data_IF_379833526133
#
_entry.id   IF_379833526133
#
_cell.length_a   1.000
_cell.length_b   1.000
_cell.length_c   1.000
_cell.angle_alpha   90.00
_cell.angle_beta   90.00
_cell.angle_gamma   90.00
#
_symmetry.space_group_name_H-M   'P 1'
#
loop_
_entity.id
_entity.type
_entity.pdbx_description
1 polymer ?
#
# COMPACT_ATOMS: atom_id res chain seq x y z
N UNK A 1 -30.44 1.47 -11.41
CA UNK A 1 -30.04 3.21 -12.52
C UNK A 1 -28.28 2.73 -12.01
N UNK A 2 -28.34 3.38 -10.33
CA UNK A 2 -26.84 3.78 -10.18
C UNK A 2 -25.93 2.29 -10.34
N UNK A 3 -26.20 1.46 -10.45
CA UNK A 3 -24.96 0.33 -10.87
C UNK A 3 -24.95 -0.18 -12.06
N UNK A 4 -25.54 0.56 -12.99
CA UNK A 4 -25.39 0.29 -14.75
C UNK A 4 -24.36 1.71 -14.94
N UNK A 5 -25.17 3.17 -14.12
CA UNK A 5 -23.97 3.83 -14.26
C UNK A 5 -22.45 3.69 -13.58
N UNK A 6 -22.67 3.23 -12.85
CA UNK A 6 -21.45 2.64 -11.81
C UNK A 6 -20.37 1.95 -13.52
N UNK A 7 -20.87 1.14 -13.98
CA UNK A 7 -20.38 -0.10 -14.66
C UNK A 7 -19.98 0.47 -15.89
N UNK A 8 -20.47 1.96 -16.36
CA UNK A 8 -20.03 2.76 -17.26
C UNK A 8 -19.11 3.71 -17.07
N UNK A 9 -18.87 4.45 -16.04
CA UNK A 9 -17.70 4.85 -15.77
C UNK A 9 -16.63 4.19 -15.55
N UNK A 10 -16.95 2.57 -15.04
CA UNK A 10 -15.69 1.98 -14.82
C UNK A 10 -14.89 1.55 -16.12
N UNK A 11 -16.17 0.85 -17.10
CA UNK A 11 -15.15 0.73 -18.45
C UNK A 11 -14.31 1.93 -18.99
N UNK A 12 -14.09 3.27 -18.88
CA UNK A 12 -13.85 4.25 -19.08
C UNK A 12 -12.30 4.33 -18.11
N UNK A 13 -11.81 3.49 -17.23
CA UNK A 13 -11.19 3.70 -16.15
C UNK A 13 -10.56 2.26 -15.94
N UNK A 14 -10.62 1.63 -17.51
CA UNK A 14 -9.86 -0.01 -17.30
C UNK A 14 -8.40 0.11 -17.86
N UNK A 15 -7.79 -0.11 -16.76
CA UNK A 15 -5.92 0.02 -17.34
C UNK A 15 -5.54 -1.75 -17.65
N UNK A 16 -4.99 -1.44 -18.92
CA UNK A 16 -4.33 -3.04 -19.17
C UNK A 16 -3.52 -3.50 -18.72
N UNK A 17 -3.60 -5.01 -17.87
CA UNK A 17 -2.67 -5.07 -16.88
C UNK A 17 -2.31 -6.55 -17.81
N UNK A 18 -0.71 -6.40 -18.17
CA UNK A 18 -0.19 -8.39 -18.51
C UNK A 18 -0.51 -8.91 -17.64
N UNK A 19 -0.40 -10.34 -18.06
CA UNK A 19 -0.28 -11.39 -17.18
C UNK A 19 0.38 -11.61 -16.03
N UNK A 20 1.74 -11.79 -16.97
CA UNK A 20 3.01 -12.47 -16.07
C UNK A 20 4.26 -11.54 -16.50
N UNK A 21 5.37 -11.80 -16.62
CA UNK A 21 6.59 -11.52 -16.45
C UNK A 21 6.78 -9.94 -16.32
N UNK A 22 6.84 -9.73 -14.84
CA UNK A 22 6.60 -8.81 -13.98
C UNK A 22 8.12 -8.41 -13.39
N UNK A 23 8.68 -6.81 -13.78
CA UNK A 23 10.61 -6.47 -13.48
C UNK A 23 9.30 -5.30 -11.82
N UNK A 24 9.77 -6.45 -10.68
CA UNK A 24 9.11 -5.44 -9.54
C UNK A 24 10.15 -4.78 -8.92
N UNK A 25 9.65 -3.35 -8.69
CA UNK A 25 10.35 -2.62 -7.81
C UNK A 25 9.86 -1.94 -6.22
N UNK A 26 11.02 -2.37 -5.27
CA UNK A 26 10.99 -2.39 -4.30
C UNK A 26 10.51 -0.69 -2.97
N UNK A 27 9.92 -1.28 -2.00
CA UNK A 27 9.64 0.23 -1.77
C UNK A 27 10.24 0.53 -0.51
N UNK A 28 11.21 1.75 -0.44
CA UNK A 28 12.40 1.74 0.52
C UNK A 28 11.09 2.28 2.14
N UNK A 29 10.14 2.45 1.76
CA UNK A 29 8.82 2.60 3.05
C UNK A 29 8.74 1.43 3.44
N UNK A 30 8.00 0.35 2.29
CA UNK A 30 7.82 -0.80 3.29
C UNK A 30 8.82 -1.72 3.29
N UNK A 31 9.85 -1.61 2.93
CA UNK A 31 11.16 -2.58 3.35
C UNK A 31 11.53 -1.83 4.87
N UNK A 32 11.42 -0.46 5.34
CA UNK A 32 12.09 -0.33 6.24
C UNK A 32 10.72 -0.54 7.52
N UNK A 33 9.60 -0.61 7.11
CA UNK A 33 8.38 -0.71 8.28
C UNK A 33 7.43 -1.81 8.21
N UNK A 34 7.21 -2.25 6.61
CA UNK A 34 6.36 -3.71 6.73
C UNK A 34 7.04 -4.65 6.10
N UNK A 35 8.26 -4.99 6.10
CA UNK A 35 9.13 -6.20 5.05
C UNK A 35 8.53 -7.09 5.27
N UNK A 36 7.48 -7.65 5.67
CA UNK A 36 6.42 -9.11 5.89
C UNK A 36 5.83 -8.88 4.74
N UNK A 37 4.43 -7.64 4.58
CA UNK A 37 4.38 -7.09 3.56
C UNK A 37 4.78 -6.85 2.34
N UNK A 38 6.15 -6.93 2.02
CA UNK A 38 6.51 -7.00 0.65
C UNK A 38 7.34 -8.49 0.17
N UNK A 39 7.48 -8.82 1.38
CA UNK A 39 7.60 -10.27 1.22
C UNK A 39 6.68 -11.27 0.93
N UNK A 40 5.32 -10.94 1.60
CA UNK A 40 4.73 -11.64 1.46
C UNK A 40 3.21 -11.44 -0.42
N UNK A 41 3.37 -9.97 -0.96
CA UNK A 41 3.48 -9.25 -1.96
C UNK A 41 3.69 -10.34 -3.22
N UNK A 42 5.76 -11.04 -3.26
CA UNK A 42 6.14 -11.39 -3.67
C UNK A 42 5.78 -13.29 -4.07
N UNK A 43 5.99 -13.53 -2.49
CA UNK A 43 4.91 -15.09 -2.65
C UNK A 43 4.13 -15.59 -2.85
N UNK A 44 2.56 -14.45 -2.87
CA UNK A 44 1.40 -14.86 -3.60
C UNK A 44 1.85 -14.78 -4.82
N UNK A 45 2.41 -13.84 -5.08
CA UNK A 45 2.67 -13.87 -6.77
C UNK A 45 3.20 -14.72 -7.66
N UNK A 46 4.58 -15.13 -7.04
CA UNK A 46 5.48 -16.36 -7.67
C UNK A 46 4.83 -17.67 -7.00
N UNK A 47 4.38 -17.98 -5.95
CA UNK A 47 4.20 -19.20 -5.42
C UNK A 47 3.01 -19.79 -5.51
N UNK A 48 1.63 -18.49 -4.92
CA UNK A 48 0.17 -18.50 -5.12
C UNK A 48 -0.61 -18.51 -6.60
N UNK A 49 0.15 -17.47 -7.06
CA UNK A 49 -0.12 -17.38 -8.56
C UNK A 49 0.88 -18.12 -9.76
N UNK A 50 1.90 -18.29 -9.19
CA UNK A 50 2.63 -18.81 -9.99
C UNK A 50 2.90 -17.61 -11.64
N UNK A 51 3.22 -16.74 -10.95
CA UNK A 51 3.74 -15.70 -11.83
C UNK A 51 4.88 -15.28 -12.11
N UNK A 52 6.20 -15.07 -12.73
CA UNK A 52 7.50 -14.32 -12.91
C UNK A 52 7.77 -13.32 -12.73
N UNK A 53 8.07 -12.92 -11.54
CA UNK A 53 8.82 -11.35 -11.11
C UNK A 53 10.17 -11.45 -10.90
N UNK A 54 11.03 -10.97 -11.66
CA UNK A 54 12.19 -10.63 -11.30
C UNK A 54 12.28 -9.27 -10.20
N UNK A 55 13.35 -9.48 -9.28
CA UNK A 55 13.35 -8.30 -8.45
C UNK A 55 15.20 -7.95 -8.47
N UNK A 56 15.34 -7.08 -8.53
CA UNK A 56 17.57 -6.52 -8.99
C UNK A 56 17.79 -6.63 -7.67
N UNK A 57 18.43 -6.87 -7.20
CA UNK A 57 19.36 -6.93 -5.98
C UNK A 57 19.98 -5.54 -5.37
N UNK A 58 20.43 -4.99 -6.42
CA UNK A 58 20.90 -3.21 -7.01
C UNK A 58 19.84 -2.63 -7.10
N UNK A 59 18.72 -2.29 -7.15
CA UNK A 59 17.61 -1.59 -6.61
C UNK A 59 17.68 -0.58 -6.12
N UNK A 60 17.77 0.51 -6.02
CA UNK A 60 17.68 1.55 -5.39
C UNK A 60 16.12 2.14 -5.00
N UNK A 61 16.08 3.24 -4.26
CA UNK A 61 15.02 4.12 -3.88
C UNK A 61 14.84 5.22 -5.28
N UNK A 62 13.02 5.41 -5.29
CA UNK A 62 12.88 6.00 -6.37
C UNK A 62 12.94 7.49 -6.13
N UNK A 63 13.75 7.82 -5.24
CA UNK A 63 13.52 9.35 -5.11
C UNK A 63 12.49 10.14 -5.26
N UNK A 64 11.59 9.58 -4.87
CA UNK A 64 10.16 10.03 -4.54
C UNK A 64 9.49 11.28 -3.78
N UNK A 65 10.30 10.49 -2.55
CA UNK A 65 10.58 11.36 -1.22
C UNK A 65 10.92 12.57 -1.49
N UNK A 66 11.59 12.41 -1.51
CA UNK A 66 13.31 13.66 -1.60
C UNK A 66 12.48 14.97 -2.52
N UNK A 67 11.96 14.66 -4.08
CA UNK A 67 11.38 15.84 -4.75
C UNK A 67 10.12 15.53 -4.13
N UNK A 68 9.19 15.15 -3.54
CA UNK A 68 7.60 16.08 -2.77
C UNK A 68 8.08 16.67 -2.15
N UNK A 69 9.42 16.43 -1.29
CA UNK A 69 9.79 17.50 0.40
C UNK A 69 10.82 18.25 -0.78
N UNK A 70 10.89 18.79 -2.11
CA UNK A 70 11.55 20.02 -2.57
C UNK A 70 13.25 19.71 -2.28
N UNK A 71 13.55 18.88 -1.71
CA UNK A 71 15.26 18.43 -1.23
C UNK A 71 16.19 18.37 -2.16
N UNK A 72 15.91 17.47 -3.53
CA UNK A 72 16.39 17.12 -5.01
C UNK A 72 15.89 17.93 -6.13
N UNK A 73 16.50 18.38 -6.60
CA UNK A 73 16.09 18.85 -8.30
C UNK A 73 15.12 17.44 -9.00
N UNK A 74 14.43 18.11 -10.09
CA UNK A 74 13.71 17.24 -10.44
C UNK A 74 14.20 16.37 -11.66
N UNK A 75 15.60 16.86 -12.29
CA UNK A 75 16.49 15.73 -12.77
C UNK A 75 16.96 15.17 -12.46
N UNK A 76 17.58 15.36 -11.33
CA UNK A 76 18.31 13.96 -10.00
C UNK A 76 16.88 12.82 -9.82
N UNK A 77 15.74 12.99 -9.95
CA UNK A 77 14.85 12.21 -9.37
C UNK A 77 14.57 11.52 -10.50
N UNK A 78 14.34 11.89 -11.63
CA UNK A 78 14.05 11.17 -13.29
C UNK A 78 15.24 10.53 -13.91
N UNK A 79 17.22 10.75 -13.60
CA UNK A 79 17.98 10.19 -13.28
C UNK A 79 18.04 9.11 -12.52
N UNK A 80 17.53 8.67 -11.56
CA UNK A 80 17.52 7.89 -10.67
C UNK A 80 16.29 6.61 -11.19
N UNK A 81 14.97 7.11 -11.44
CA UNK A 81 13.94 6.17 -12.32
C UNK A 81 14.84 5.73 -13.83
N UNK A 82 15.55 6.76 -14.08
CA UNK A 82 15.95 5.84 -15.53
C UNK A 82 16.88 5.13 -15.27
N UNK A 83 17.72 4.83 -14.21
CA UNK A 83 18.59 3.68 -13.84
C UNK A 83 17.65 2.60 -13.62
N UNK A 84 16.42 2.99 -12.48
CA UNK A 84 15.85 1.34 -12.52
C UNK A 84 15.33 0.91 -13.85
N UNK A 85 14.97 1.76 -14.97
CA UNK A 85 14.74 1.31 -16.06
C UNK A 85 15.00 1.04 -16.84
N UNK A 86 16.56 0.85 -16.60
CA UNK A 86 17.87 0.40 -17.03
C UNK A 86 18.12 -1.10 -16.20
N UNK A 87 17.90 -1.36 -15.12
CA UNK A 87 17.54 -2.71 -14.57
C UNK A 87 17.34 -3.42 -15.13
N UNK A 88 15.84 -2.91 -15.01
CA UNK A 88 14.70 -3.69 -15.83
C UNK A 88 14.74 -4.05 -17.49
N UNK A 89 15.61 -2.90 -18.32
CA UNK A 89 16.02 -3.59 -19.44
C UNK A 89 17.00 -4.28 -19.75
N UNK A 90 18.14 -4.27 -18.70
CA UNK A 90 19.11 -5.21 -18.40
C UNK A 90 18.77 -6.78 -17.93
N UNK A 91 17.74 -6.85 -17.41
CA UNK A 91 17.10 -7.92 -17.39
C UNK A 91 16.29 -8.26 -17.96
N UNK A 92 16.19 -8.00 -19.13
CA UNK A 92 14.99 -8.50 -20.12
C UNK A 92 13.26 -8.47 -20.06
N UNK A 93 13.00 -7.77 -19.18
CA UNK A 93 11.85 -7.21 -18.77
C UNK A 93 11.06 -6.00 -19.40
N UNK A 94 9.88 -5.85 -19.86
CA UNK A 94 9.15 -4.94 -20.11
C UNK A 94 8.48 -4.23 -19.46
N UNK A 95 7.54 -5.27 -18.59
CA UNK A 95 6.30 -4.98 -17.58
C UNK A 95 6.89 -4.82 -16.47
N UNK A 96 6.80 -3.45 -15.96
CA UNK A 96 7.21 -2.76 -14.47
C UNK A 96 6.32 -2.72 -13.52
N UNK A 97 6.55 -3.15 -12.58
CA UNK A 97 5.46 -3.02 -11.18
C UNK A 97 5.95 -2.36 -10.20
N UNK A 98 5.68 -1.03 -9.50
CA UNK A 98 5.71 -0.41 -8.61
C UNK A 98 5.03 -1.18 -7.28
N UNK A 99 5.90 -1.57 -6.07
CA UNK A 99 5.30 -1.57 -4.73
C UNK A 99 4.36 -0.40 -4.46
N UNK A 100 5.09 0.69 -4.04
CA UNK A 100 4.74 2.04 -3.49
C UNK A 100 4.05 3.04 -4.68
N UNK A 101 2.59 3.44 -3.82
CA UNK A 101 2.06 4.26 -5.07
C UNK A 101 2.73 5.92 -5.01
N UNK A 102 3.52 5.97 -4.00
CA UNK A 102 4.73 7.22 -4.58
C UNK A 102 5.43 6.82 -5.52
N UNK A 103 6.26 5.68 -5.66
CA UNK A 103 6.79 5.44 -6.99
C UNK A 103 6.02 5.21 -8.03
N UNK A 104 5.27 4.66 -8.45
CA UNK A 104 4.16 4.50 -9.08
C UNK A 104 3.76 5.75 -9.83
N UNK A 105 2.70 6.78 -8.75
CA UNK A 105 3.08 8.72 -9.26
C UNK A 105 3.90 8.91 -10.38
N UNK A 106 5.08 8.76 -9.47
CA UNK A 106 6.72 9.55 -9.63
C UNK A 106 6.69 9.05 -11.29
N UNK A 107 6.76 7.52 -11.05
CA UNK A 107 6.98 7.04 -12.24
C UNK A 107 6.27 7.49 -13.84
N UNK A 108 5.04 7.81 -13.56
CA UNK A 108 3.76 8.21 -14.68
C UNK A 108 3.97 9.73 -14.94
N UNK A 109 4.63 10.72 -13.83
CA UNK A 109 4.41 11.90 -13.84
C UNK A 109 5.81 12.39 -15.06
N UNK A 110 7.07 11.24 -14.74
CA UNK A 110 8.71 11.50 -15.69
C UNK A 110 8.30 11.08 -16.75
N UNK A 111 7.22 10.00 -17.18
CA UNK A 111 7.17 9.39 -18.50
C UNK A 111 6.42 10.32 -19.40
N UNK A 112 4.88 11.07 -18.88
CA UNK A 112 4.16 12.04 -19.08
C UNK A 112 5.05 12.98 -19.34
N UNK A 113 6.10 13.63 -18.22
CA UNK A 113 6.92 14.46 -18.76
C UNK A 113 7.75 14.47 -19.62
N UNK A 114 8.51 13.15 -20.02
CA UNK A 114 9.20 13.11 -21.09
C UNK A 114 8.60 12.80 -22.41
N UNK A 115 7.37 12.90 -22.51
CA UNK A 115 6.84 12.62 -24.01
C UNK A 115 6.41 13.67 -23.87
N UNK A 116 5.74 14.80 -23.40
CA UNK A 116 5.93 16.39 -23.36
C UNK A 116 7.11 17.33 -23.99
N UNK A 117 8.18 16.74 -23.30
CA UNK A 117 9.62 17.53 -23.34
C UNK A 117 10.52 16.48 -23.72
N UNK A 118 10.63 15.88 -24.45
CA UNK A 118 11.61 14.68 -25.37
C UNK A 118 13.06 15.03 -25.37
N UNK A 119 13.52 16.49 -25.09
CA UNK A 119 14.85 17.40 -24.97
C UNK A 119 14.94 16.62 -23.56
N UNK A 120 14.33 16.92 -23.02
CA UNK A 120 14.47 16.79 -21.03
C UNK A 120 14.93 15.10 -21.26
N UNK A 121 14.01 14.18 -21.63
CA UNK A 121 14.68 12.42 -21.75
C UNK A 121 16.18 12.85 -22.56
N UNK A 122 16.00 13.19 -23.79
CA UNK A 122 17.32 12.90 -23.75
C UNK A 122 18.51 13.59 -23.11
N UNK A 123 18.54 14.61 -22.66
CA UNK A 123 19.13 15.30 -21.40
C UNK A 123 19.29 14.11 -20.35
N UNK A 124 18.39 13.23 -19.96
CA UNK A 124 18.70 12.34 -18.64
C UNK A 124 18.81 11.45 -18.88
N UNK A 125 18.86 10.80 -20.50
CA UNK A 125 19.78 10.09 -20.91
C UNK A 125 21.46 9.96 -20.81
N UNK A 126 21.73 11.44 -21.25
CA UNK A 126 23.35 11.55 -21.49
C UNK A 126 23.46 11.99 -19.87
N UNK A 127 23.08 12.16 -18.69
CA UNK A 127 22.93 12.31 -17.25
C UNK A 127 23.25 10.84 -16.59
N UNK A 128 22.52 9.89 -17.13
CA UNK A 128 22.46 8.30 -16.61
C UNK A 128 23.76 7.93 -17.46
N UNK A 129 23.92 8.30 -18.42
CA UNK A 129 25.09 7.54 -19.40
C UNK A 129 26.73 7.98 -18.47
N UNK A 130 26.72 9.65 -18.24
CA UNK A 130 27.40 9.62 -17.87
C UNK A 130 27.65 9.22 -16.20
N UNK A 131 26.51 9.11 -15.13
CA UNK A 131 26.83 8.55 -13.89
C UNK A 131 27.16 7.05 -13.90
N UNK A 132 26.58 6.28 -14.81
CA UNK A 132 26.67 5.00 -14.43
C UNK A 132 26.80 4.46 -16.04
N UNK A 133 27.24 4.66 -16.81
CA UNK A 133 27.11 4.12 -18.04
C UNK A 133 25.96 2.54 -18.50
N UNK A 134 25.17 3.27 -18.20
CA UNK A 134 23.35 2.58 -18.92
C UNK A 134 22.77 2.98 -19.45
N UNK A 135 21.66 2.25 -20.23
CA UNK A 135 20.73 3.27 -20.99
C UNK A 135 19.59 2.29 -20.65
N UNK A 136 18.86 2.56 -21.10
CA UNK A 136 17.12 2.08 -21.03
C UNK A 136 16.15 2.49 -21.59
N UNK A 137 15.56 1.09 -21.66
CA UNK A 137 13.92 1.72 -22.44
C UNK A 137 13.08 1.43 -21.73
N UNK A 138 12.19 2.43 -22.29
CA UNK A 138 10.90 2.85 -21.52
C UNK A 138 10.11 1.32 -20.77
N UNK A 139 9.47 1.35 -19.61
CA UNK A 139 8.69 0.45 -19.46
C UNK A 139 7.26 0.41 -20.47
N UNK A 140 7.13 -0.84 -21.08
CA UNK A 140 5.82 -1.19 -21.84
C UNK A 140 4.68 -1.09 -21.10
N UNK A 141 4.49 -1.66 -20.08
CA UNK A 141 3.69 -1.18 -19.06
C UNK A 141 3.96 -1.17 -17.95
N UNK A 142 2.99 -0.35 -17.14
CA UNK A 142 3.43 0.39 -15.23
C UNK A 142 2.19 0.02 -14.41
N UNK A 143 2.50 -0.90 -13.70
CA UNK A 143 1.50 -1.29 -13.19
C UNK A 143 1.75 -0.88 -11.56
N UNK A 144 0.94 -0.70 -10.74
CA UNK A 144 0.91 -0.68 -9.16
C UNK A 144 0.61 -1.84 -8.83
N UNK A 145 1.57 -2.32 -7.81
CA UNK A 145 1.59 -4.16 -7.42
C UNK A 145 0.21 -4.18 -6.45
N UNK A 146 -1.04 -3.20 -6.26
CA UNK A 146 -2.37 -3.04 -6.09
C UNK A 146 -2.90 -3.64 -7.23
N UNK A 147 -3.02 -3.16 -8.10
CA UNK A 147 -3.18 -3.70 -10.18
C UNK A 147 -3.52 -5.08 -9.82
N UNK A 148 -2.44 -5.91 -9.42
CA UNK A 148 -1.85 -7.32 -9.51
C UNK A 148 -2.82 -7.95 -8.81
N UNK A 149 -3.18 -8.04 -7.56
CA UNK A 149 -3.86 -8.20 -6.11
C UNK A 149 -5.21 -8.26 -6.76
N UNK A 150 -5.78 -6.82 -7.42
CA UNK A 150 -6.83 -6.83 -7.49
C UNK A 150 -7.52 -7.75 -9.05
N UNK A 151 -6.29 -7.65 -9.96
CA UNK A 151 -6.96 -8.84 -11.16
C UNK A 151 -6.84 -9.62 -10.52
N UNK A 152 -6.23 -10.60 -9.82
CA UNK A 152 -5.95 -11.92 -9.17
C UNK A 152 -7.21 -12.15 -7.96
N UNK A 153 -7.86 -11.18 -7.68
CA UNK A 153 -8.60 -10.85 -6.16
C UNK A 153 -9.68 -12.43 -6.32
N UNK A 154 -9.95 -12.43 -7.69
CA UNK A 154 -10.88 -13.61 -7.30
C UNK A 154 -10.12 -15.15 -7.37
N UNK A 155 -9.14 -15.17 -8.14
CA UNK A 155 -8.43 -16.69 -8.24
C UNK A 155 -7.92 -16.64 -6.17
N UNK A 156 -6.90 -15.19 -6.00
CA UNK A 156 -6.96 -15.54 -4.64
C UNK A 156 -8.56 -15.83 -3.47
N UNK A 157 -9.41 -15.60 -3.93
CA UNK A 157 -10.32 -15.92 -2.97
C UNK A 157 -11.29 -17.42 -3.20
N UNK A 158 -10.71 -18.14 -4.41
CA UNK A 158 -10.84 -19.12 -4.30
C UNK A 158 -9.99 -20.08 -3.69
N UNK A 159 -8.77 -19.29 -3.48
CA UNK A 159 -7.51 -20.31 -2.97
C UNK A 159 -7.81 -20.11 -1.15
N UNK A 160 -9.09 -19.06 -0.40
CA UNK A 160 -8.33 -18.49 0.53
C UNK A 160 -9.58 -19.45 1.61
N UNK A 161 -8.46 -19.61 2.82
CA UNK A 161 -8.70 -20.21 3.66
C UNK A 161 -9.77 -19.67 4.84
N UNK A 162 -9.61 -18.45 4.65
CA UNK A 162 -10.24 -17.34 5.33
C UNK A 162 -11.00 -16.37 4.74
N UNK A 163 -12.63 -15.74 4.54
CA UNK A 163 -12.95 -14.88 4.21
C UNK A 163 -13.21 -13.38 5.81
N UNK A 164 -13.28 -12.06 4.86
CA UNK A 164 -13.34 -11.15 5.67
C UNK A 164 -14.92 -11.35 6.81
N UNK A 165 -15.29 -12.13 7.05
CA UNK A 165 -16.85 -11.98 7.59
C UNK A 165 -16.10 -12.41 9.10
N UNK A 166 -17.51 -12.12 10.02
CA UNK A 166 -17.35 -12.22 11.20
C UNK A 166 -17.58 -13.97 11.83
N UNK A 167 -16.79 -14.67 12.30
CA UNK A 167 -17.00 -15.56 12.40
C UNK A 167 -18.30 -16.19 13.14
N UNK A 168 -18.16 -15.56 13.91
CA UNK A 168 -19.79 -15.78 15.62
C UNK A 168 -20.84 -15.00 14.85
N UNK A 169 -21.40 -14.49 13.95
CA UNK A 169 -22.10 -13.71 13.51
C UNK A 169 -22.29 -14.06 12.05
N UNK A 170 -21.58 -14.52 10.87
CA UNK A 170 -21.49 -14.92 9.95
C UNK A 170 -21.79 -13.24 9.31
N UNK A 171 -21.62 -12.28 9.78
CA UNK A 171 -21.67 -11.17 8.78
C UNK A 171 -20.41 -10.78 7.97
N UNK A 172 -20.60 -10.25 6.98
CA UNK A 172 -19.48 -9.19 6.11
C UNK A 172 -18.81 -8.51 7.43
N UNK A 173 -17.46 -8.28 7.53
CA UNK A 173 -16.26 -7.23 7.80
C UNK A 173 -16.77 -6.14 7.40
N UNK A 174 -16.78 -4.90 8.59
CA UNK A 174 -17.34 -3.68 7.36
C UNK A 174 -15.63 -2.94 7.46
N UNK A 175 -15.14 -2.69 6.53
CA UNK A 175 -14.01 -2.80 6.02
C UNK A 175 -14.14 -1.34 5.61
N UNK A 176 -13.02 -0.25 6.03
CA UNK A 176 -12.74 1.05 5.20
C UNK A 176 -11.26 0.64 4.33
N UNK A 177 -11.74 1.13 2.70
CA UNK A 177 -10.70 1.65 2.55
C UNK A 177 -9.65 2.97 2.47
N UNK A 178 -8.52 2.88 2.16
CA UNK A 178 -7.71 3.67 1.93
C UNK A 178 -6.47 3.72 0.83
N UNK A 179 -7.52 4.60 -0.30
CA UNK A 179 -6.27 4.55 -1.96
C UNK A 179 -5.48 5.93 -1.70
N UNK A 180 -4.29 5.36 -1.68
CA UNK A 180 -2.91 6.21 -1.73
C UNK A 180 -3.49 7.62 -3.06
N UNK A 181 -3.03 8.88 -2.49
CA UNK A 181 -3.76 9.86 -3.62
C UNK A 181 -2.93 10.30 -4.47
N UNK A 182 -1.46 9.44 -4.31
CA UNK A 182 -0.83 9.73 -6.00
C UNK A 182 -1.13 8.36 -6.71
N UNK A 183 -1.95 7.14 -6.77
CA UNK A 183 -2.79 6.26 -7.62
C UNK A 183 -3.92 7.21 -8.12
N UNK A 184 -5.26 7.89 -7.40
CA UNK A 184 -6.57 8.30 -7.94
C UNK A 184 -6.37 9.62 -7.86
N UNK A 185 -5.42 10.62 -7.69
CA UNK A 185 -5.60 12.09 -7.61
C UNK A 185 -4.41 12.40 -8.61
N UNK A 186 -3.63 11.98 -8.81
CA UNK A 186 -2.58 12.64 -9.65
C UNK A 186 -2.19 12.38 -11.02
N UNK A 187 -2.79 10.84 -11.50
CA UNK A 187 -2.96 10.04 -12.39
C UNK A 187 -4.40 9.72 -12.69
N UNK A 188 -5.75 9.87 -12.26
CA UNK A 188 -6.77 9.04 -12.39
C UNK A 188 -6.70 7.62 -13.23
N UNK A 189 -6.62 8.49 -15.02
CA UNK A 189 -6.55 7.88 -15.82
C UNK A 189 -5.54 6.31 -15.82
N UNK A 190 -4.89 6.36 -15.21
CA UNK A 190 -3.72 5.14 -14.47
C UNK A 190 -4.01 4.01 -13.41
N UNK A 191 -5.08 4.97 -13.02
CA UNK A 191 -5.66 3.96 -11.54
C UNK A 191 -7.07 3.10 -12.22
N UNK A 192 -7.23 1.96 -11.74
CA UNK A 192 -8.26 1.39 -11.61
C UNK A 192 -9.63 2.24 -10.93
N UNK A 193 -10.78 2.67 -11.79
CA UNK A 193 -11.41 3.21 -11.49
C UNK A 193 -11.48 4.79 -10.88
N UNK A 194 -10.31 5.27 -11.41
CA UNK A 194 -10.53 6.68 -11.51
C UNK A 194 -10.18 7.56 -10.30
N UNK A 195 -10.36 8.86 -10.41
CA UNK A 195 -10.07 10.05 -9.07
C UNK A 195 -11.32 9.55 -7.99
N UNK A 196 -12.56 9.36 -8.05
CA UNK A 196 -14.03 9.15 -7.55
C UNK A 196 -13.79 8.58 -6.93
N UNK A 197 -14.02 7.56 -7.06
CA UNK A 197 -14.48 5.99 -7.02
C UNK A 197 -13.23 4.54 -7.52
N UNK A 198 -12.33 4.72 -6.87
CA UNK A 198 -11.00 3.69 -7.54
C UNK A 198 -11.67 2.53 -6.78
N UNK A 199 -11.60 1.44 -7.67
CA UNK A 199 -12.33 0.30 -7.04
C UNK A 199 -11.51 -0.87 -6.77
N UNK A 200 -9.82 -0.73 -6.78
CA UNK A 200 -9.02 -1.75 -6.66
C UNK A 200 -8.96 -2.26 -4.92
N UNK A 201 -9.28 -1.74 -4.09
CA UNK A 201 -9.19 -1.83 -2.91
C UNK A 201 -10.43 -2.66 -2.74
N UNK A 202 -11.68 -1.92 -3.02
CA UNK A 202 -13.09 -1.91 -2.60
C UNK A 202 -13.45 -3.55 -3.51
N UNK A 203 -13.08 -3.66 -4.47
CA UNK A 203 -13.35 -5.14 -5.01
C UNK A 203 -12.51 -6.14 -4.26
N UNK A 204 -11.38 -5.82 -3.67
CA UNK A 204 -10.57 -6.96 -3.06
C UNK A 204 -11.64 -7.29 -2.11
N UNK A 205 -12.11 -6.21 -0.92
CA UNK A 205 -12.72 -6.14 -0.13
C UNK A 205 -14.05 -7.09 -0.41
N UNK A 206 -14.79 -7.09 -1.60
CA UNK A 206 -15.83 -7.60 -2.14
C UNK A 206 -15.94 -8.37 -2.14
N UNK A 207 -15.16 -9.04 -3.09
CA UNK A 207 -14.17 -10.24 -3.45
C UNK A 207 -13.97 -11.47 -2.32
N UNK A 208 -13.10 -10.84 -1.16
CA UNK A 208 -12.86 -11.92 0.29
C UNK A 208 -13.88 -11.32 1.43
N UNK A 209 -15.35 -11.05 0.67
CA UNK A 209 -16.37 -11.30 1.44
C UNK A 209 -16.75 -10.32 2.62
N UNK A 210 -16.18 -9.22 2.57
CA UNK A 210 -16.07 -8.09 3.23
C UNK A 210 -17.22 -6.78 3.02
N UNK A 211 -17.05 -5.98 3.54
CA UNK A 211 -18.40 -4.83 3.32
C UNK A 211 -17.47 -3.61 3.12
N UNK A 212 -17.64 -2.71 1.92
CA UNK A 212 -17.20 -1.44 2.02
C UNK A 212 -17.73 -0.36 2.59
N UNK A 213 -17.14 -0.18 3.53
CA UNK A 213 -17.54 1.46 4.29
C UNK A 213 -17.46 2.73 3.36
N UNK A 214 -18.57 3.08 3.17
CA UNK A 214 -18.28 5.05 2.63
C UNK A 214 -18.77 5.98 4.05
N UNK A 215 -17.64 7.13 3.94
CA UNK A 215 -17.87 8.13 5.12
C UNK A 215 -17.44 9.07 4.43
N UNK A 216 -17.75 10.27 5.20
CA UNK A 216 -17.48 11.52 4.51
C UNK A 216 -15.82 12.13 4.00
N UNK A 217 -14.84 11.53 4.73
CA UNK A 217 -13.26 11.78 4.32
C UNK A 217 -12.68 10.79 3.88
N UNK A 218 -13.59 9.71 2.96
CA UNK A 218 -13.14 8.43 2.96
C UNK A 218 -11.61 8.93 1.92
N UNK A 219 -11.85 10.22 0.66
CA UNK A 219 -10.82 10.31 0.07
C UNK A 219 -10.15 11.67 0.38
N UNK A 220 -10.15 11.67 1.73
CA UNK A 220 -8.95 12.46 2.90
C UNK A 220 -7.80 12.35 2.88
N UNK A 221 -6.66 12.60 3.00
CA UNK A 221 -5.46 12.12 3.17
C UNK A 221 -5.16 11.72 4.10
N UNK A 222 -4.46 10.58 4.74
CA UNK A 222 -3.43 10.36 5.37
C UNK A 222 -2.66 10.91 6.19
N UNK A 223 -2.69 11.88 6.08
CA UNK A 223 -1.54 12.99 6.97
C UNK A 223 -0.17 12.29 6.53
N UNK A 224 0.34 11.78 5.84
CA UNK A 224 1.78 11.43 5.77
C UNK A 224 2.37 13.15 5.07
N UNK A 225 1.62 13.75 3.79
CA UNK A 225 2.14 15.09 3.61
C UNK A 225 3.56 15.34 3.38
N UNK A 226 4.21 14.60 3.31
CA UNK A 226 5.83 14.29 2.57
C UNK A 226 6.49 15.83 3.47
N UNK A 227 6.46 16.79 2.98
CA UNK A 227 7.15 18.27 3.54
C UNK A 227 6.92 18.15 4.74
N UNK A 228 5.47 18.44 4.98
CA UNK A 228 4.57 18.53 6.49
C UNK A 228 5.11 17.70 7.20
N UNK A 229 5.28 16.43 6.85
CA UNK A 229 6.24 15.68 8.26
C UNK A 229 7.65 15.61 8.48
N UNK A 230 8.06 15.96 6.85
CA UNK A 230 9.85 15.94 7.20
C UNK A 230 9.97 17.18 7.85
N UNK A 231 8.94 18.51 8.09
CA UNK A 231 9.38 19.43 8.94
C UNK A 231 8.51 19.36 9.84
N UNK A 232 9.56 19.80 11.00
CA UNK A 232 9.43 19.17 12.35
C UNK A 232 7.50 20.19 13.07
N UNK A 233 7.94 22.25 12.70
CA UNK A 233 7.37 22.43 13.00
C UNK A 233 5.48 22.38 12.06
N UNK A 234 5.43 21.52 11.01
CA UNK A 234 4.46 21.51 10.12
C UNK A 234 3.75 19.96 10.77
N UNK A 235 4.04 19.10 11.49
CA UNK A 235 3.56 17.47 12.07
C UNK A 235 2.77 17.65 12.28
N UNK A 236 2.25 19.44 13.07
CA UNK A 236 0.64 19.42 13.13
C UNK A 236 -0.53 19.14 12.25
N UNK A 237 0.19 19.43 10.96
CA UNK A 237 -0.80 19.28 9.75
C UNK A 237 -1.02 17.95 9.38
N UNK A 238 0.20 17.17 9.93
CA UNK A 238 0.41 15.46 8.94
C UNK A 238 -1.05 14.64 9.86
N UNK A 239 -0.98 15.10 11.56
CA UNK A 239 -1.80 14.92 12.51
C UNK A 239 -3.40 15.20 12.70
N UNK A 240 -3.25 16.11 12.02
CA UNK A 240 -4.89 16.84 11.97
C UNK A 240 -5.19 16.40 10.90
N UNK A 241 -5.00 15.88 9.67
CA UNK A 241 -5.70 14.97 8.56
C UNK A 241 -5.94 13.22 8.99
N UNK A 242 -5.03 13.04 9.76
CA UNK A 242 -5.60 11.49 10.49
C UNK A 242 -6.84 11.80 11.65
N UNK A 243 -6.52 12.89 12.19
CA UNK A 243 -7.55 12.96 12.76
C UNK A 243 -8.88 13.46 12.96
N UNK A 244 -8.93 14.24 11.56
CA UNK A 244 -10.31 14.56 10.99
C UNK A 244 -10.88 13.40 10.10
N UNK A 245 -10.03 12.42 9.47
CA UNK A 245 -10.34 11.08 9.18
C UNK A 245 -11.38 9.89 9.82
N UNK A 246 -10.51 10.14 11.25
CA UNK A 246 -10.77 9.30 12.21
C UNK A 246 -12.09 9.44 12.58
N UNK A 247 -12.50 10.88 12.98
CA UNK A 247 -13.38 11.68 13.42
C UNK A 247 -14.84 11.18 12.42
N UNK A 248 -14.27 11.73 11.32
CA UNK A 248 -15.19 11.32 10.31
C UNK A 248 -16.12 9.95 9.66
N UNK A 249 -15.30 9.06 10.41
CA UNK A 249 -15.21 7.15 10.27
C UNK A 249 -15.76 6.91 11.64
N UNK A 250 -15.93 7.36 12.43
CA UNK A 250 -15.76 6.79 13.79
C UNK A 250 -17.52 6.35 13.96
N UNK A 251 -18.80 6.75 13.48
CA UNK A 251 -19.62 6.68 13.49
C UNK A 251 -20.36 5.42 12.43
N UNK A 252 -19.15 4.95 12.07
CA UNK A 252 -19.60 4.12 10.51
C UNK A 252 -18.93 2.39 11.57
N UNK A 253 -18.11 2.76 12.63
CA UNK A 253 -17.71 1.45 13.36
C UNK A 253 -17.26 0.49 12.46
N UNK A 254 -16.04 0.70 11.62
CA UNK A 254 -14.78 -0.18 11.26
C UNK A 254 -14.39 -1.03 11.72
N UNK A 255 -14.26 -1.96 11.32
CA UNK A 255 -13.34 -3.35 11.98
C UNK A 255 -11.94 -3.05 11.66
N UNK A 256 -11.88 -2.81 10.39
CA UNK A 256 -10.42 -2.79 9.72
C UNK A 256 -10.20 -1.44 8.49
N UNK A 257 -9.37 -0.76 8.45
CA UNK A 257 -8.71 -0.18 7.55
C UNK A 257 -7.68 -0.94 6.08
N UNK A 258 -8.02 -0.86 4.78
CA UNK A 258 -7.10 -1.39 4.38
C UNK A 258 -6.63 -0.50 3.23
N UNK A 259 -5.73 -0.57 3.27
CA UNK A 259 -4.50 0.73 2.41
C UNK A 259 -3.93 0.26 1.16
N UNK A 260 -3.43 0.83 0.08
CA UNK A 260 -2.77 0.63 -1.26
C UNK A 260 -0.66 0.96 -1.14
N UNK A 261 -1.04 2.16 -0.38
CA UNK A 261 0.44 3.07 -0.13
C UNK A 261 0.78 2.86 1.04
N UNK A 262 2.28 2.27 0.85
CA UNK A 262 3.26 2.28 2.26
C UNK A 262 2.95 2.95 3.38
N UNK A 263 3.20 4.04 2.77
CA UNK A 263 3.39 5.18 3.96
C UNK A 263 2.13 5.32 4.76
N UNK A 264 0.88 4.93 3.70
CA UNK A 264 -0.45 5.21 4.87
C UNK A 264 -0.93 4.61 5.42
N UNK A 265 -0.84 3.56 5.75
CA UNK A 265 -0.94 1.97 7.14
C UNK A 265 -0.13 2.58 8.19
N UNK A 266 1.65 2.97 8.21
CA UNK A 266 2.26 3.63 8.95
C UNK A 266 1.10 5.01 9.84
N UNK A 267 1.34 6.02 8.72
CA UNK A 267 0.46 7.23 9.81
C UNK A 267 -1.05 6.65 10.29
N UNK A 268 -1.54 6.21 9.87
CA UNK A 268 -2.89 5.75 10.10
C UNK A 268 -2.77 4.80 11.10
N UNK A 269 -2.07 4.32 11.48
CA UNK A 269 -1.89 3.11 12.63
C UNK A 269 -1.45 4.08 13.86
N UNK A 270 0.38 4.34 13.49
CA UNK A 270 0.58 5.47 14.72
C UNK A 270 0.04 6.70 14.83
N UNK A 271 -0.53 7.15 14.73
CA UNK A 271 -1.66 8.33 14.43
C UNK A 271 -2.44 7.91 16.17
N UNK A 272 -2.44 6.84 15.61
CA UNK A 272 -3.70 6.64 16.45
C UNK A 272 -3.45 6.54 18.18
N UNK A 273 -2.19 6.44 18.21
CA UNK A 273 -1.64 6.24 19.95
C UNK A 273 -1.54 7.47 20.05
N UNK A 274 -0.95 8.62 19.30
CA UNK A 274 -0.53 9.50 19.69
C UNK A 274 -1.60 10.57 19.96
N UNK A 275 -3.07 10.55 19.35
CA UNK A 275 -4.24 10.46 19.36
C UNK A 275 -4.76 10.48 20.58
N UNK A 276 -4.74 9.26 21.11
CA UNK A 276 -4.59 8.36 21.99
C UNK A 276 -4.16 8.89 23.41
N UNK A 277 -2.92 9.72 23.54
CA UNK A 277 -2.14 10.22 24.26
C UNK A 277 -2.12 11.72 24.32
N UNK A 278 -2.60 12.13 23.61
CA UNK A 278 -3.18 13.86 23.28
C UNK A 278 -4.85 13.82 23.88
N UNK A 279 -5.80 13.01 23.41
CA UNK A 279 -6.96 13.50 23.49
C UNK A 279 -7.74 12.70 24.46
N UNK A 280 -7.18 11.49 25.06
CA UNK A 280 -7.32 9.68 25.52
C UNK A 280 -8.74 9.51 24.93
N UNK A 281 -8.81 9.48 23.41
CA UNK A 281 -9.54 8.64 22.58
C UNK A 281 -9.27 7.91 21.84
N UNK A 282 -9.91 6.65 21.59
CA UNK A 282 -9.45 5.56 20.97
C UNK A 282 -10.71 5.55 20.04
N UNK A 283 -10.78 5.03 18.51
CA UNK A 283 -11.06 4.90 17.50
C UNK A 283 -11.70 3.61 17.09
N UNK A 284 -11.37 2.38 17.80
CA UNK A 284 -11.80 1.12 17.88
C UNK A 284 -12.53 0.46 18.92
N UNK A 285 -13.16 -0.50 19.25
CA UNK A 285 -14.03 -1.04 19.96
C UNK A 285 -13.03 -0.96 21.44
N UNK A 286 -13.55 -0.86 22.77
CA UNK A 286 -13.17 -1.33 23.83
C UNK A 286 -11.80 -1.14 24.06
N UNK A 287 -11.88 0.48 23.73
CA UNK A 287 -9.94 1.23 23.94
C UNK A 287 -8.92 0.57 23.02
N UNK A 288 -9.41 -0.27 22.15
CA UNK A 288 -8.49 -0.97 20.79
C UNK A 288 -8.74 0.29 19.50
N UNK A 289 -7.38 0.42 18.87
CA UNK A 289 -7.33 1.09 17.29
C UNK A 289 -8.42 0.45 16.72
N UNK A 290 -8.27 1.19 15.40
CA UNK A 290 -8.72 0.81 14.40
C UNK A 290 -7.84 -0.06 13.31
N UNK A 291 -7.75 -1.54 13.45
CA UNK A 291 -6.29 -2.06 12.54
C UNK A 291 -6.19 -1.72 11.41
N UNK A 292 -4.94 -1.07 11.04
CA UNK A 292 -4.50 -0.47 9.19
C UNK A 292 -3.50 -1.71 8.96
N UNK A 293 -4.43 -2.20 7.57
CA UNK A 293 -3.51 -3.02 6.96
C UNK A 293 -2.85 -2.60 5.48
N UNK A 294 -2.19 -2.83 5.10
CA UNK A 294 -1.60 -3.03 3.49
C UNK A 294 -2.75 -4.43 3.12
N UNK A 295 -2.41 -4.20 1.87
CA UNK A 295 -3.82 -5.19 0.94
C UNK A 295 -3.07 -6.17 0.55
N UNK A 296 -1.49 -6.03 0.79
CA UNK A 296 -1.08 -7.79 0.84
C UNK A 296 -1.24 -8.63 2.07
N UNK A 297 -1.19 -7.52 3.40
CA UNK A 297 -1.09 -8.38 4.38
C UNK A 297 -2.40 -8.87 4.55
N UNK A 298 -3.38 -8.38 4.03
CA UNK A 298 -5.02 -8.80 4.16
C UNK A 298 -4.91 -10.01 2.90
N UNK A 299 -4.21 -9.93 1.95
CA UNK A 299 -4.34 -10.94 1.21
C UNK A 299 -3.72 -12.48 2.10
N UNK A 300 -2.73 -12.32 2.41
CA UNK A 300 -2.01 -13.29 3.26
C UNK A 300 -2.92 -14.16 4.40
N UNK A 301 -3.64 -13.44 5.13
CA UNK A 301 -4.85 -13.41 6.07
C UNK A 301 -5.49 -14.33 5.11
N UNK A 302 -6.19 -13.86 4.25
CA UNK A 302 -7.84 -14.53 3.74
C UNK A 302 -6.41 -16.18 2.93
N UNK A 303 -5.31 -16.09 2.57
CA UNK A 303 -4.76 -17.08 2.05
C UNK A 303 -4.43 -17.98 3.60
N UNK A 304 -4.66 -17.66 4.38
CA UNK A 304 -4.25 -18.38 5.53
C UNK A 304 -2.74 -18.72 6.05
N UNK A 305 -1.72 -17.18 5.63
CA UNK A 305 -0.57 -17.44 6.49
C UNK A 305 -0.22 -17.26 8.08
N UNK A 306 0.53 -17.45 8.43
CA UNK A 306 0.91 -16.43 9.80
C UNK A 306 0.75 -15.49 9.56
N UNK A 307 -0.16 -15.11 10.80
CA UNK A 307 0.38 -13.38 10.55
C UNK A 307 1.59 -12.64 11.29
N UNK A 308 2.34 -13.95 12.00
CA UNK A 308 3.78 -13.01 12.48
C UNK A 308 4.81 -13.06 10.94
N UNK A 309 4.28 -14.33 10.29
CA UNK A 309 5.22 -14.26 9.15
C UNK A 309 5.06 -12.87 8.16
N UNK A 310 3.83 -12.33 8.35
CA UNK A 310 3.08 -11.13 7.60
C UNK A 310 3.60 -10.38 8.54
N UNK A 311 4.77 -10.20 9.70
CA UNK A 311 5.07 -8.76 10.39
C UNK A 311 3.56 -8.23 11.17
N UNK A 312 3.02 -8.47 11.11
CA UNK A 312 2.19 -8.08 11.95
C UNK A 312 2.25 -7.61 13.38
N UNK A 313 2.85 -7.92 14.06
CA UNK A 313 3.64 -7.49 15.42
C UNK A 313 4.36 -6.14 15.33
N UNK A 314 4.57 -6.08 14.02
CA UNK A 314 5.36 -4.43 13.81
C UNK A 314 3.77 -3.38 13.98
N UNK A 315 3.09 -3.85 14.00
CA UNK A 315 1.86 -2.51 14.08
C UNK A 315 1.56 -2.24 15.39
N UNK A 316 1.05 -0.82 15.16
CA UNK A 316 1.42 -0.14 16.58
C UNK A 316 -0.25 -0.61 17.26
N UNK A 317 -1.20 -0.90 16.03
CA UNK A 317 -2.36 -1.01 16.76
C UNK A 317 -2.55 -2.55 16.66
N UNK A 318 -2.77 -3.41 17.78
CA UNK A 318 -3.23 -4.56 18.13
C UNK A 318 -4.46 -5.07 17.34
N UNK A 319 -3.75 -6.42 16.45
CA UNK A 319 -4.75 -7.15 15.30
C UNK A 319 -5.17 -7.59 16.00
N UNK A 320 -4.81 -8.59 16.56
CA UNK A 320 -5.44 -10.29 17.65
C UNK A 320 -7.00 -9.94 17.42
N UNK A 321 -7.57 -8.82 18.08
CA UNK A 321 -8.99 -8.97 17.86
C UNK A 321 -9.70 -8.63 16.38
N UNK A 322 -9.20 -8.17 15.37
CA UNK A 322 -9.51 -9.02 13.72
C UNK A 322 -9.35 -10.43 13.82
N UNK A 323 -8.22 -10.45 14.30
CA UNK A 323 -7.89 -11.89 13.93
C UNK A 323 -8.48 -12.77 14.33
N UNK A 324 -8.90 -12.56 15.38
CA UNK A 324 -9.76 -13.61 16.31
C UNK A 324 -11.78 -13.69 16.09
N UNK A 325 -11.89 -12.18 15.05
CA UNK A 325 -13.23 -12.24 15.07
C UNK A 325 -13.46 -12.80 13.36
N UNK A 326 -12.31 -12.82 12.79
CA UNK A 326 -11.96 -13.77 11.87
C UNK A 326 -12.24 -14.99 11.71
N UNK A 327 -11.64 -15.46 12.92
CA UNK A 327 -11.02 -16.53 13.12
C UNK A 327 -9.86 -17.35 12.81
N UNK A 328 -8.79 -16.81 12.61
CA UNK A 328 -7.44 -16.56 11.84
C UNK A 328 -6.80 -17.35 12.95
N UNK A 329 -6.19 -18.31 13.32
CA UNK A 329 -5.34 -19.17 14.21
C UNK A 329 -4.30 -18.57 14.35
N UNK A 330 -3.48 -18.20 15.24
CA UNK A 330 -1.92 -17.67 15.13
C UNK A 330 -1.79 -18.24 16.99
N UNK A 331 -0.27 -18.49 17.03
CA UNK A 331 0.10 -18.70 18.27
C UNK A 331 0.77 -17.41 19.29
N UNK A 332 0.11 -16.49 20.33
CA UNK A 332 0.52 -15.53 20.76
C UNK A 332 1.66 -15.44 21.05
N UNK A 333 1.86 -16.51 21.93
CA UNK A 333 3.31 -16.58 22.04
C UNK A 333 4.68 -16.62 20.97
N UNK A 334 4.70 -16.62 19.98
CA UNK A 334 5.57 -16.48 18.63
C UNK A 334 5.28 -15.15 17.94
N UNK A 335 4.68 -13.96 18.82
CA UNK A 335 4.29 -12.39 18.72
C UNK A 335 5.93 -12.34 18.01
N UNK A 336 6.24 -12.22 19.02
CA UNK A 336 7.71 -11.71 18.84
C UNK A 336 8.88 -12.97 19.28
N UNK A 337 8.85 -13.80 18.46
CA UNK A 337 10.01 -14.54 18.03
C UNK A 337 10.48 -14.70 16.54
N UNK A 338 11.47 -14.41 16.47
CA UNK A 338 12.04 -14.11 15.57
C UNK A 338 12.74 -15.62 14.99
N UNK A 339 13.98 -15.86 13.82
CA UNK A 339 14.75 -16.91 13.17
C UNK A 339 14.53 -17.69 14.31
N UNK A 340 14.17 -19.45 14.16
CA UNK A 340 14.93 -20.39 15.21
C UNK A 340 13.95 -20.13 16.29
N UNK A 341 12.81 -19.54 16.40
CA UNK A 341 12.14 -19.16 17.55
C UNK A 341 12.80 -18.09 18.70
N UNK A 342 13.96 -17.87 18.94
CA UNK A 342 14.83 -17.05 19.73
C UNK A 342 13.93 -15.37 19.72
N UNK A 343 13.48 -15.10 20.97
CA UNK A 343 12.91 -14.18 21.26
C UNK A 343 13.69 -12.93 20.75
N UNK A 344 12.69 -11.56 19.96
CA UNK A 344 12.96 -10.79 20.01
C UNK A 344 12.68 -9.81 20.62
N UNK A 345 13.24 -8.07 21.13
CA UNK A 345 13.04 -7.53 21.97
C UNK A 345 10.91 -7.07 22.02
N UNK A 346 10.68 -7.67 23.30
CA UNK A 346 9.04 -6.68 23.37
C UNK A 346 8.98 -5.45 23.44
N UNK A 347 8.39 -4.65 22.57
CA UNK A 347 8.00 -3.23 22.85
C UNK A 347 7.57 -3.07 24.17
N UNK A 348 7.82 -1.80 24.54
CA UNK A 348 7.14 -1.23 26.12
C UNK A 348 5.68 -1.10 25.74
N UNK A 349 4.22 -1.62 26.61
CA UNK A 349 3.53 -1.20 26.28
C UNK A 349 2.73 0.42 26.26
N UNK A 350 2.08 0.94 25.19
CA UNK A 350 1.05 1.91 25.82
C UNK A 350 0.43 1.87 26.95
N UNK A 351 -0.29 3.15 27.86
CA UNK A 351 -0.85 2.81 29.02
C UNK A 351 -2.17 3.59 27.97
N UNK A 352 -2.33 4.20 26.92
CA UNK A 352 -3.33 5.24 26.20
C UNK A 352 -4.37 3.95 25.27
N UNK A 353 -3.39 2.97 24.86
CA UNK A 353 -4.32 2.30 23.48
C UNK A 353 -4.16 0.54 24.45
N UNK A 354 -5.37 0.18 24.73
CA UNK A 354 -5.33 -1.54 24.45
C UNK A 354 -4.48 -2.27 23.88
N UNK A 355 -3.81 -3.00 24.25
CA UNK A 355 -2.35 -3.85 23.51
C UNK A 355 -3.03 -5.25 23.64
N UNK A 356 -2.87 -6.53 22.96
CA UNK A 356 -2.71 -7.76 23.28
C UNK A 356 -1.69 -8.62 23.57
#
# INVERSE_FOLDING_TARGET
>A
MIYQGKQKIWADYQKEIPDDHWFYVRSCIRQNFFPGAERMFLEICRNVLGKDFYEAANHTTCGGIAYHCDTIPQETVMTIVARQFALMTEAGYENYVASCITSFGNYIEILETWHEFPELETRIRELLWKACRREFKKPKYIAHASDLIYKYRNEIAEKAKFRLVDRQTGEPLKVVEHIGCHYSKMFPSKGVGGAEYPYVLCGMIESWGGSVIDYPERRHCCGYGFRQYHVKANRGYSLSNTHKKFESMEPYHPDMIITNCPGCPYFLDRWQYVIAEMEGKTYGRNGYGIPVFTYEEVAGLVLGYDPWDLGLQLHQVAVEPLLDKIGIEYSPEDKYKGLNKKDILRPELPGVLKCC
#
